data_IF_440575175454
#
_entry.id   IF_440575175454
#
_cell.length_a   1.000
_cell.length_b   1.000
_cell.length_c   1.000
_cell.angle_alpha   90.00
_cell.angle_beta   90.00
_cell.angle_gamma   90.00
#
_symmetry.space_group_name_H-M   'P 1'
#
loop_
_entity.id
_entity.type
_entity.pdbx_description
1 polymer ?
#
# COMPACT_ATOMS: atom_id res chain seq x y z
N UNK A 1 -16.36 -17.25 10.44
CA UNK A 1 -15.34 -15.95 10.58
C UNK A 1 -14.61 -15.57 9.66
N UNK A 2 -14.60 -14.15 9.10
CA UNK A 2 -13.93 -13.43 8.19
C UNK A 2 -12.63 -13.74 8.05
N UNK A 3 -11.94 -14.51 6.88
CA UNK A 3 -10.42 -14.85 7.38
C UNK A 3 -9.23 -13.04 6.90
N UNK A 4 -8.84 -12.81 7.97
CA UNK A 4 -7.87 -11.48 7.25
C UNK A 4 -6.45 -11.88 6.76
N UNK A 5 -6.33 -11.29 5.86
CA UNK A 5 -4.83 -11.54 5.38
C UNK A 5 -3.88 -9.74 5.47
N UNK A 6 -3.98 -9.31 5.96
CA UNK A 6 -3.02 -8.49 6.48
C UNK A 6 -3.45 -7.54 7.86
N UNK A 7 -3.19 -7.17 8.40
CA UNK A 7 -3.29 -6.06 9.72
C UNK A 7 -4.06 -6.89 11.24
N UNK A 8 -3.22 -6.95 12.38
CA UNK A 8 -3.78 -7.41 13.46
C UNK A 8 -4.66 -7.22 14.23
N UNK A 9 -5.85 -7.56 14.36
CA UNK A 9 -6.97 -6.77 14.87
C UNK A 9 -6.82 -5.49 15.94
N UNK A 10 -6.41 -4.98 16.48
CA UNK A 10 -6.52 -4.09 17.14
C UNK A 10 -5.42 -3.57 18.53
N UNK A 11 -4.67 -2.42 17.61
CA UNK A 11 -4.49 -1.54 18.77
C UNK A 11 -4.50 -0.29 17.85
N UNK A 12 -5.85 0.58 18.60
CA UNK A 12 -5.46 2.07 18.07
C UNK A 12 -4.65 2.72 18.73
N UNK A 13 -3.03 3.18 17.80
CA UNK A 13 -2.31 4.36 18.62
C UNK A 13 -0.72 3.53 17.95
N UNK A 14 -0.83 2.35 17.66
CA UNK A 14 0.55 1.58 17.25
C UNK A 14 0.62 2.09 15.61
N UNK A 15 0.68 2.98 15.40
CA UNK A 15 1.85 3.35 14.29
C UNK A 15 2.68 3.13 13.71
N UNK A 16 3.04 2.05 12.83
CA UNK A 16 4.14 2.24 12.21
C UNK A 16 4.06 1.45 11.10
N UNK A 17 4.91 1.99 10.24
CA UNK A 17 5.33 1.46 8.96
C UNK A 17 6.02 -0.12 8.43
N UNK A 18 5.79 -0.63 10.09
CA UNK A 18 6.97 -1.85 9.83
C UNK A 18 6.48 -2.94 8.90
N UNK A 19 7.68 -3.11 7.81
CA UNK A 19 7.28 -4.27 6.98
C UNK A 19 7.59 -5.70 7.69
N UNK A 20 7.05 -6.49 6.97
CA UNK A 20 7.17 -8.04 7.62
C UNK A 20 5.89 -8.64 7.49
N UNK A 21 5.30 -10.00 7.99
CA UNK A 21 4.45 -10.74 8.22
C UNK A 21 3.11 -10.03 7.90
N UNK A 22 2.80 -10.47 7.22
CA UNK A 22 1.21 -9.12 7.02
C UNK A 22 0.38 -9.31 7.95
N UNK A 23 0.01 -10.28 8.90
CA UNK A 23 -0.74 -10.66 9.69
C UNK A 23 -0.37 -9.78 11.36
N UNK A 24 0.99 -9.44 11.47
CA UNK A 24 1.26 -9.16 12.50
C UNK A 24 1.90 -7.42 11.94
N UNK A 25 1.08 -6.78 11.08
CA UNK A 25 1.61 -5.22 10.66
C UNK A 25 0.10 -4.84 11.03
N UNK A 26 1.05 -3.41 11.40
CA UNK A 26 -0.13 -2.34 12.02
C UNK A 26 -0.20 -1.30 10.30
N UNK A 27 -1.41 -1.72 10.09
CA UNK A 27 -2.37 -0.74 8.94
C UNK A 27 -2.80 0.50 9.55
N UNK A 28 -2.71 1.56 9.35
CA UNK A 28 -2.70 2.99 9.51
C UNK A 28 -4.17 3.32 8.48
N UNK A 29 -5.25 3.40 8.85
CA UNK A 29 -6.46 3.63 8.13
C UNK A 29 -6.20 3.04 6.61
N UNK A 30 -6.14 1.86 6.67
CA UNK A 30 -6.16 1.58 5.07
C UNK A 30 -8.14 2.08 4.16
N UNK A 31 -7.44 2.49 3.02
CA UNK A 31 -8.37 2.94 2.42
C UNK A 31 -8.99 2.60 1.08
N UNK A 32 -7.98 1.88 0.07
CA UNK A 32 -7.92 1.48 -1.07
C UNK A 32 -7.52 0.37 -1.57
N UNK A 33 -7.59 -0.25 -2.34
CA UNK A 33 -6.71 -1.09 -3.09
C UNK A 33 -6.46 -1.26 -4.73
N UNK A 34 -5.84 -1.84 -4.36
CA UNK A 34 -5.19 -2.00 -6.36
C UNK A 34 -4.74 -3.51 -6.59
N UNK A 35 -4.78 -4.69 -7.47
CA UNK A 35 -4.67 -5.91 -7.54
C UNK A 35 -3.51 -5.47 -8.68
N UNK A 36 -2.31 -6.74 -8.95
CA UNK A 36 -1.71 -6.95 -9.72
C UNK A 36 -2.13 -7.97 -10.86
N UNK A 37 -1.79 -7.81 -12.16
CA UNK A 37 -2.31 -9.40 -13.11
C UNK A 37 -1.77 -10.20 -13.00
N UNK A 38 -1.19 -10.67 -12.23
CA UNK A 38 -0.65 -11.95 -11.77
C UNK A 38 -1.70 -12.30 -10.26
N UNK A 39 -2.06 -11.42 -9.38
CA UNK A 39 -2.84 -11.39 -8.43
C UNK A 39 -1.98 -11.92 -7.23
N UNK A 40 -0.41 -12.01 -7.16
CA UNK A 40 0.33 -12.29 -5.96
C UNK A 40 0.48 -11.37 -5.46
N UNK A 41 0.13 -10.07 -6.41
CA UNK A 41 0.57 -8.73 -5.24
C UNK A 41 -1.03 -7.45 -5.02
N UNK A 42 -1.06 -7.45 -3.68
CA UNK A 42 -1.88 -6.61 -3.53
C UNK A 42 -1.05 -4.97 -3.57
N UNK A 43 -1.96 -3.96 -3.88
CA UNK A 43 -1.45 -2.76 -3.28
C UNK A 43 -2.10 -2.19 -2.25
N UNK A 44 -2.13 -1.79 -1.36
CA UNK A 44 -2.58 -1.51 -0.72
C UNK A 44 -2.20 0.14 0.03
N UNK A 45 -3.44 1.11 -0.39
CA UNK A 45 -3.54 2.68 0.06
C UNK A 45 -3.48 2.79 1.77
N UNK A 46 -2.61 3.54 2.68
CA UNK A 46 -2.90 3.90 3.44
C UNK A 46 -3.04 5.58 3.72
N UNK A 47 -3.42 6.07 4.67
CA UNK A 47 -3.80 7.48 4.62
C UNK A 47 -2.01 7.99 4.67
N UNK A 48 -0.39 7.76 5.08
CA UNK A 48 0.39 7.98 4.73
C UNK A 48 1.82 7.32 4.24
N UNK A 49 1.10 6.00 3.84
CA UNK A 49 2.24 4.76 3.14
C UNK A 49 1.18 3.88 1.65
N UNK A 50 1.64 4.02 0.65
CA UNK A 50 1.51 2.74 -0.37
C UNK A 50 2.05 1.46 0.22
N UNK A 51 1.32 0.35 0.32
CA UNK A 51 2.05 -0.88 0.66
C UNK A 51 2.28 -1.86 -0.52
N UNK A 52 2.93 -3.14 -0.45
CA UNK A 52 2.77 -4.07 -1.72
C UNK A 52 2.79 -5.27 -0.63
N UNK A 53 1.62 -5.45 -0.53
CA UNK A 53 1.24 -6.98 0.09
C UNK A 53 1.27 -8.34 -0.67
N UNK A 54 2.61 -8.77 -0.66
CA UNK A 54 3.17 -10.04 -1.31
C UNK A 54 2.00 -11.25 -0.71
N UNK A 55 1.34 -11.86 -1.84
CA UNK A 55 0.41 -12.97 -1.08
C UNK A 55 0.57 -14.16 -1.37
N UNK A 56 1.87 -15.06 -2.63
CA UNK A 56 2.62 -15.52 -2.31
C UNK A 56 3.98 -16.04 -1.32
N UNK A 57 4.21 -14.94 -0.77
CA UNK A 57 5.48 -15.08 0.46
C UNK A 57 5.30 -16.01 1.54
N UNK A 58 5.97 -16.92 1.93
CA UNK A 58 6.38 -18.57 2.81
C UNK A 58 7.18 -17.64 4.42
N UNK A 59 6.56 -18.36 5.06
CA UNK A 59 5.36 -19.09 5.50
C UNK A 59 4.08 -18.47 5.11
N UNK A 60 4.03 -17.14 5.61
CA UNK A 60 2.97 -16.18 5.23
C UNK A 60 3.15 -14.88 4.37
N UNK A 61 2.27 -14.79 3.99
CA UNK A 61 1.81 -13.15 3.11
C UNK A 61 2.94 -12.11 3.93
N UNK A 62 3.69 -11.37 3.03
CA UNK A 62 4.16 -10.28 3.90
C UNK A 62 3.99 -8.73 3.22
N UNK A 63 4.13 -7.66 4.41
CA UNK A 63 3.56 -6.60 3.76
C UNK A 63 5.41 -5.76 3.48
N UNK A 64 5.21 -4.83 1.94
CA UNK A 64 6.54 -3.87 2.08
C UNK A 64 5.27 -2.58 1.84
N UNK A 65 7.05 -1.41 2.56
CA UNK A 65 6.25 -0.03 1.63
C UNK A 65 6.93 0.25 0.60
N UNK A 66 6.03 0.91 -0.40
CA UNK A 66 6.46 1.17 -1.61
C UNK A 66 6.84 2.73 -1.80
N UNK A 67 5.54 2.92 -1.17
CA UNK A 67 5.58 4.61 -1.03
C UNK A 67 5.10 5.25 0.27
N UNK A 68 6.00 6.35 0.80
CA UNK A 68 5.21 7.08 2.34
C UNK A 68 5.25 8.47 1.62
N UNK A 69 3.87 8.91 2.19
CA UNK A 69 4.04 10.85 2.26
C UNK A 69 3.50 11.36 3.24
N UNK A 70 4.14 12.40 3.42
CA UNK A 70 3.27 12.67 4.44
C UNK A 70 1.71 13.72 4.39
N UNK A 71 1.48 13.93 3.18
CA UNK A 71 0.62 14.38 2.54
C UNK A 71 -1.13 14.08 2.46
N UNK A 72 -0.96 12.95 3.24
CA UNK A 72 -2.48 12.08 3.00
C UNK A 72 -3.15 11.45 1.91
N UNK A 73 -2.88 10.25 1.86
CA UNK A 73 -3.13 9.45 0.66
C UNK A 73 -4.97 9.16 0.43
N UNK A 74 -5.81 9.02 -0.40
CA UNK A 74 -6.80 9.24 -0.72
C UNK A 74 -7.14 7.88 -1.92
N UNK A 75 -6.21 7.47 -2.38
CA UNK A 75 -6.97 6.33 -3.16
C UNK A 75 -5.41 6.34 -4.61
N UNK A 76 -5.64 5.06 -4.74
CA UNK A 76 -4.79 4.51 -5.74
C UNK A 76 -5.17 3.44 -7.06
N UNK A 77 -4.46 3.98 -8.50
CA UNK A 77 -4.96 3.08 -9.31
C UNK A 77 -3.41 2.62 -9.96
N UNK A 78 -3.31 1.18 -10.00
CA UNK A 78 -2.19 0.71 -10.95
C UNK A 78 -2.20 0.76 -12.67
N UNK A 79 -1.21 0.99 -12.94
CA UNK A 79 -0.83 1.50 -14.33
C UNK A 79 -1.36 -0.32 -14.94
N UNK A 80 -1.84 -0.29 -16.18
CA UNK A 80 -2.12 -1.00 -17.08
C UNK A 80 -0.50 -2.34 -17.35
N UNK A 81 0.67 -1.43 -17.16
CA UNK A 81 1.84 -2.14 -17.39
C UNK A 81 2.59 -2.84 -15.91
N UNK A 82 1.94 -2.39 -15.11
CA UNK A 82 2.27 -2.81 -13.47
C UNK A 82 3.44 -2.26 -13.21
N UNK A 83 3.99 -0.99 -13.83
CA UNK A 83 5.27 -0.68 -13.40
C UNK A 83 5.11 0.78 -12.16
N UNK A 84 3.64 1.04 -12.51
CA UNK A 84 3.47 2.83 -11.75
C UNK A 84 2.37 2.26 -10.89
N UNK A 85 2.07 3.38 -9.71
CA UNK A 85 0.55 3.46 -8.99
C UNK A 85 0.64 5.01 -9.55
N UNK A 86 -0.71 5.28 -10.10
CA UNK A 86 -1.11 6.88 -9.44
C UNK A 86 -1.44 6.66 -8.73
N UNK A 87 -1.14 7.77 -7.42
CA UNK A 87 -1.72 7.98 -6.12
C UNK A 87 -2.47 8.99 -5.53
N UNK A 88 -3.36 9.29 -5.41
CA UNK A 88 -4.01 10.59 -4.96
C UNK A 88 -3.40 10.72 -3.76
N UNK A 89 -2.79 12.12 -3.84
CA UNK A 89 -2.22 12.72 -2.15
C UNK A 89 -3.43 14.07 -1.93
N UNK A 90 -4.24 13.70 -1.03
CA UNK A 90 -5.42 14.27 -0.72
C UNK A 90 -5.23 15.51 -0.26
N UNK A 91 -3.84 15.99 0.60
CA UNK A 91 -3.86 17.27 1.06
C UNK A 91 -3.57 17.94 -0.14
N UNK A 92 -2.74 17.15 -0.62
CA UNK A 92 -1.81 17.96 -1.59
C UNK A 92 -2.70 18.88 -2.95
N UNK A 93 -4.00 17.70 -2.59
CA UNK A 93 -4.52 18.46 -4.41
C UNK A 93 -4.42 18.03 -5.60
N UNK A 94 -3.52 16.89 -5.41
CA UNK A 94 -2.58 16.33 -6.58
C UNK A 94 -2.84 14.96 -6.45
N UNK A 95 -2.11 14.59 -8.09
CA UNK A 95 -2.08 12.93 -8.06
C UNK A 95 -0.61 12.64 -8.65
N UNK A 96 -0.03 11.78 -8.36
CA UNK A 96 1.30 11.38 -8.58
C UNK A 96 1.46 10.33 -8.71
N UNK A 97 2.45 10.03 -9.73
CA UNK A 97 2.93 8.65 -10.60
C UNK A 97 4.20 8.08 -9.35
N UNK A 98 3.97 7.01 -8.88
CA UNK A 98 4.75 6.57 -8.32
C UNK A 98 5.52 5.45 -8.76
N UNK A 99 6.69 5.25 -9.36
CA UNK A 99 7.31 4.03 -9.54
C UNK A 99 7.62 3.18 -8.96
N UNK A 100 6.85 2.01 -8.96
CA UNK A 100 6.96 0.36 -8.39
C UNK A 100 8.31 -0.03 -8.04
N UNK A 101 9.40 0.15 -8.80
CA UNK A 101 10.68 -0.72 -9.22
C UNK A 101 11.30 0.18 -8.10
N UNK A 102 11.33 1.40 -7.66
CA UNK A 102 12.31 2.34 -7.29
C UNK A 102 11.58 2.88 -5.36
N UNK A 103 10.36 3.26 -5.66
CA UNK A 103 9.02 4.05 -4.92
C UNK A 103 8.71 5.51 -5.27
N UNK A 104 9.99 5.74 -6.18
CA UNK A 104 9.75 7.36 -6.26
C UNK A 104 8.59 7.96 -7.15
N UNK A 105 8.27 8.76 -7.30
CA UNK A 105 7.82 10.04 -7.75
C UNK A 105 8.35 10.20 -9.13
N UNK A 106 7.51 9.84 -10.12
CA UNK A 106 8.22 9.92 -11.62
C UNK A 106 7.46 11.27 -12.50
N UNK A 107 5.97 11.86 -11.89
CA UNK A 107 5.14 12.50 -12.54
C UNK A 107 4.27 13.37 -11.40
N UNK A 108 3.50 14.35 -11.85
CA UNK A 108 2.75 14.72 -10.80
C UNK A 108 1.43 15.64 -11.64
N UNK A 109 0.66 15.31 -11.77
CA UNK A 109 -0.84 15.40 -12.46
C UNK A 109 -1.88 16.28 -12.38
#
# INVERSE_FOLDING_TARGET
RPAVVAGCFGVQGESGVGDGPALSANLEHPLDLAVAEDEATLFLCEVFAVRALDLAAQPTPSLKTVFASTLGLGGIALARDGHKLFVTQHSAHQISAVCLATGEVTAVI
#
